data_IF_941969273393
#
_entry.id   IF_941969273393
#
_cell.length_a   1.000
_cell.length_b   1.000
_cell.length_c   1.000
_cell.angle_alpha   90.00
_cell.angle_beta   90.00
_cell.angle_gamma   90.00
#
_symmetry.space_group_name_H-M   'P 1'
#
loop_
_entity.id
_entity.type
_entity.pdbx_description
1 polymer ?
#
# COMPACT_ATOMS: atom_id res chain seq x y z
N UNK A 1 -10.92 51.77 17.52
CA UNK A 1 -11.94 50.67 18.00
C UNK A 1 -13.17 51.11 17.17
N UNK A 2 -12.81 49.74 15.97
CA UNK A 2 -13.46 49.58 14.82
C UNK A 2 -14.27 48.58 14.60
N UNK A 3 -15.57 48.96 15.00
CA UNK A 3 -16.44 47.86 14.60
C UNK A 3 -16.38 47.44 12.86
N UNK A 4 -16.25 45.86 12.76
CA UNK A 4 -16.21 45.51 11.46
C UNK A 4 -17.65 45.16 11.30
N UNK A 5 -18.56 45.70 10.40
CA UNK A 5 -19.85 45.40 10.19
C UNK A 5 -19.55 44.17 8.80
N UNK A 6 -20.23 42.89 9.07
CA UNK A 6 -20.70 41.84 8.20
C UNK A 6 -21.85 42.10 7.68
N UNK A 7 -21.62 41.89 5.99
CA UNK A 7 -21.83 42.07 4.83
C UNK A 7 -23.68 41.63 5.00
N UNK A 8 -24.75 42.17 4.55
CA UNK A 8 -26.12 41.48 4.80
C UNK A 8 -26.19 40.76 3.53
N UNK A 9 -26.67 39.18 3.95
CA UNK A 9 -27.38 38.51 2.86
C UNK A 9 -26.61 37.18 2.92
N UNK A 10 -25.69 36.04 4.10
CA UNK A 10 -25.46 35.28 4.18
C UNK A 10 -26.32 34.47 6.19
N UNK A 11 -28.03 33.94 5.76
CA UNK A 11 -28.37 33.55 6.74
C UNK A 11 -27.70 32.60 7.23
N UNK A 12 -27.62 32.39 8.12
CA UNK A 12 -27.14 31.81 9.65
C UNK A 12 -27.64 30.37 9.91
N UNK A 13 -28.42 30.11 8.31
CA UNK A 13 -29.71 28.67 8.64
C UNK A 13 -28.83 27.44 7.73
N UNK A 14 -28.98 26.67 7.72
CA UNK A 14 -28.15 25.07 6.74
C UNK A 14 -26.80 24.89 7.41
N UNK A 15 -26.36 24.78 8.94
CA UNK A 15 -26.04 23.46 9.23
C UNK A 15 -26.24 22.65 9.38
N UNK A 16 -27.34 21.91 8.06
CA UNK A 16 -28.41 20.72 8.71
C UNK A 16 -27.59 19.34 8.72
N UNK A 17 -28.00 18.67 9.52
CA UNK A 17 -27.88 17.31 9.60
C UNK A 17 -26.78 16.90 8.61
N UNK A 18 -25.55 16.11 8.35
CA UNK A 18 -24.98 15.67 6.96
C UNK A 18 -26.54 14.75 7.17
N UNK A 19 -26.71 14.66 6.17
CA UNK A 19 -28.03 13.84 5.32
C UNK A 19 -27.05 12.27 5.74
N UNK A 20 -28.74 12.04 5.36
CA UNK A 20 -28.71 10.18 6.28
C UNK A 20 -27.91 9.24 4.63
N UNK A 21 -27.46 8.60 4.89
CA UNK A 21 -26.27 7.58 4.11
C UNK A 21 -27.46 7.10 3.04
N UNK A 22 -26.93 7.76 2.17
CA UNK A 22 -27.81 7.36 0.08
C UNK A 22 -28.31 8.56 -0.01
N UNK A 23 -28.28 9.68 0.35
CA UNK A 23 -29.41 10.85 0.63
C UNK A 23 -28.35 12.26 -0.43
N UNK A 24 -28.64 12.96 -1.34
CA UNK A 24 -27.57 13.84 -1.78
C UNK A 24 -28.06 15.21 -1.04
N UNK A 25 -26.33 15.48 -0.55
CA UNK A 25 -26.11 16.93 0.12
C UNK A 25 -26.58 17.98 -0.29
N UNK A 26 -27.17 18.28 -1.60
CA UNK A 26 -28.18 19.74 -2.22
C UNK A 26 -29.89 19.55 -1.84
N UNK A 27 -30.36 18.07 -2.05
CA UNK A 27 -31.66 18.25 -2.07
C UNK A 27 -32.71 16.81 -1.23
N UNK A 28 -30.97 16.17 -0.20
CA UNK A 28 -31.85 14.73 0.66
C UNK A 28 -32.21 13.88 -0.28
N UNK A 29 -32.24 13.90 -1.33
CA UNK A 29 -32.65 12.85 -2.67
C UNK A 29 -32.48 11.47 -2.32
N UNK A 30 -33.19 10.31 -2.16
CA UNK A 30 -32.74 9.15 -2.22
C UNK A 30 -31.92 8.76 -3.53
N UNK A 31 -30.50 8.58 -3.13
CA UNK A 31 -29.61 8.10 -4.44
C UNK A 31 -29.12 6.74 -4.25
N UNK A 32 -30.10 5.62 -3.59
CA UNK A 32 -29.80 4.52 -3.73
C UNK A 32 -30.22 4.02 -5.42
N UNK A 33 -29.51 3.51 -5.65
CA UNK A 33 -29.19 2.73 -6.91
C UNK A 33 -28.66 3.69 -7.73
N UNK A 34 -28.72 4.78 -7.70
CA UNK A 34 -27.70 6.08 -8.49
C UNK A 34 -25.84 5.86 -8.63
N UNK A 35 -25.44 5.83 -9.73
CA UNK A 35 -23.92 5.74 -10.23
C UNK A 35 -24.04 6.60 -9.28
N UNK A 36 -22.31 5.85 -8.65
CA UNK A 36 -21.54 7.15 -7.93
C UNK A 36 -20.87 8.61 -9.44
N UNK A 37 -20.70 9.56 -8.66
CA UNK A 37 -20.12 10.73 -9.43
C UNK A 37 -21.12 11.02 -10.81
N UNK A 38 -22.66 10.32 -10.94
CA UNK A 38 -23.72 10.66 -11.38
C UNK A 38 -24.23 12.39 -11.01
N UNK A 39 -25.42 12.06 -11.65
CA UNK A 39 -25.62 13.83 -11.46
C UNK A 39 -27.48 13.12 -10.95
N UNK A 40 -27.55 13.88 -9.33
CA UNK A 40 -29.01 13.86 -8.79
C UNK A 40 -29.48 13.98 -9.62
N UNK A 41 -30.78 13.57 -9.87
CA UNK A 41 -32.06 13.43 -11.34
C UNK A 41 -33.06 14.56 -10.25
N UNK A 42 -32.59 15.02 -9.25
CA UNK A 42 -33.20 16.63 -8.91
C UNK A 42 -32.33 17.67 -8.78
N UNK A 43 -31.32 17.72 -8.42
CA UNK A 43 -30.56 19.03 -8.18
C UNK A 43 -29.75 18.99 -9.54
N UNK A 44 -29.21 17.90 -9.93
CA UNK A 44 -28.31 18.36 -10.53
C UNK A 44 -26.65 18.02 -10.11
N UNK A 45 -27.23 18.15 -9.23
CA UNK A 45 -25.53 17.76 -8.13
C UNK A 45 -24.58 16.76 -8.11
N UNK A 46 -23.65 16.80 -8.45
CA UNK A 46 -22.46 15.43 -8.43
C UNK A 46 -22.59 14.82 -7.38
N UNK A 47 -23.10 13.57 -7.36
CA UNK A 47 -23.45 12.53 -6.80
C UNK A 47 -21.42 12.30 -5.84
N UNK A 48 -21.14 13.28 -5.03
CA UNK A 48 -19.30 12.65 -4.16
C UNK A 48 -20.04 11.43 -3.60
N UNK A 49 -18.65 10.89 -4.06
CA UNK A 49 -18.50 9.41 -3.26
C UNK A 49 -18.10 9.76 -1.59
N UNK A 50 -19.06 9.19 -0.86
CA UNK A 50 -18.64 9.22 0.98
C UNK A 50 -17.49 8.55 1.34
N UNK A 51 -16.72 9.36 2.14
CA UNK A 51 -15.57 9.13 2.04
C UNK A 51 -15.29 8.10 3.17
N UNK A 52 -14.37 7.03 2.72
CA UNK A 52 -14.74 5.15 2.88
C UNK A 52 -16.04 4.61 2.48
N UNK A 53 -16.76 4.85 1.72
CA UNK A 53 -17.42 3.77 1.02
C UNK A 53 -16.81 3.31 -0.18
N UNK A 54 -17.05 1.97 -0.20
CA UNK A 54 -16.30 0.92 -1.40
C UNK A 54 -14.91 0.98 -1.00
N UNK A 55 -14.19 1.62 0.26
CA UNK A 55 -12.79 1.03 0.38
C UNK A 55 -12.40 -0.40 0.68
N UNK A 56 -10.97 -0.58 0.51
CA UNK A 56 -10.44 -1.72 0.89
C UNK A 56 -11.30 -2.24 2.68
N UNK A 57 -11.03 -1.57 3.23
CA UNK A 57 -11.47 -2.00 4.57
C UNK A 57 -13.02 -2.39 4.67
N UNK A 58 -14.05 -2.03 3.61
CA UNK A 58 -15.28 -2.90 3.69
C UNK A 58 -15.55 -3.87 2.55
N UNK A 59 -14.34 -4.38 2.15
CA UNK A 59 -14.24 -5.70 1.07
C UNK A 59 -14.56 -7.03 2.22
N UNK A 60 -15.28 -8.05 1.69
CA UNK A 60 -15.67 -9.30 2.43
C UNK A 60 -13.97 -9.74 3.06
N UNK A 61 -14.64 -10.15 4.13
CA UNK A 61 -13.37 -11.40 5.07
C UNK A 61 -12.77 -12.13 3.73
N UNK A 62 -13.51 -12.93 3.24
CA UNK A 62 -13.15 -13.97 2.20
C UNK A 62 -12.39 -13.53 1.07
N UNK A 63 -12.04 -11.98 0.67
CA UNK A 63 -11.33 -11.57 0.31
C UNK A 63 -10.33 -10.94 0.64
N UNK A 64 -10.59 -10.69 1.91
CA UNK A 64 -9.42 -9.68 2.29
C UNK A 64 -8.02 -10.90 3.05
N UNK A 65 -8.86 -11.80 4.23
CA UNK A 65 -7.77 -13.41 4.58
C UNK A 65 -6.89 -13.13 3.60
N UNK A 66 -7.36 -14.26 2.26
CA UNK A 66 -6.07 -14.56 1.05
C UNK A 66 -5.62 -13.42 0.68
N UNK A 67 -6.31 -12.00 0.58
CA UNK A 67 -5.31 -10.87 0.51
C UNK A 67 -4.00 -10.38 1.44
N UNK A 68 -4.76 -10.72 2.76
CA UNK A 68 -3.36 -10.39 3.57
C UNK A 68 -2.53 -11.71 3.74
N UNK A 69 -2.41 -12.89 3.55
CA UNK A 69 -1.33 -14.00 3.55
C UNK A 69 -0.69 -13.25 2.11
N UNK A 70 -1.10 -13.37 0.82
CA UNK A 70 -0.68 -12.92 -0.12
C UNK A 70 0.53 -11.87 -0.12
N UNK A 71 -0.02 -10.96 0.32
CA UNK A 71 0.51 -9.74 0.79
C UNK A 71 1.89 -10.07 1.55
N UNK A 72 1.62 -11.37 2.57
CA UNK A 72 2.73 -10.94 3.50
C UNK A 72 3.84 -12.35 2.76
N UNK A 73 3.41 -12.98 1.57
CA UNK A 73 3.98 -13.87 0.99
C UNK A 73 4.89 -13.19 -0.51
N UNK A 74 4.58 -12.28 -0.85
CA UNK A 74 4.71 -11.13 -1.51
C UNK A 74 5.96 -10.53 -0.85
N UNK A 75 5.93 -10.05 0.46
CA UNK A 75 6.76 -9.12 1.05
C UNK A 75 8.14 -10.18 1.79
N UNK A 76 7.67 -11.71 1.89
CA UNK A 76 8.37 -12.75 2.69
C UNK A 76 9.72 -12.99 0.98
N UNK A 77 8.78 -13.48 0.26
CA UNK A 77 8.91 -13.62 -1.14
C UNK A 77 10.29 -13.12 -1.24
N UNK A 78 9.81 -11.77 -1.78
CA UNK A 78 10.70 -10.36 -2.32
C UNK A 78 11.86 -10.19 -1.61
N UNK A 79 11.89 -10.32 -0.06
CA UNK A 79 12.69 -10.18 0.61
C UNK A 79 13.98 -11.30 0.95
N UNK A 80 13.54 -11.73 0.69
CA UNK A 80 14.42 -13.23 1.16
C UNK A 80 14.59 -14.02 -0.27
N UNK A 81 14.07 -13.48 -1.56
CA UNK A 81 15.26 -13.45 -2.89
C UNK A 81 16.05 -12.31 -2.89
N UNK A 82 16.20 -11.29 -2.34
CA UNK A 82 17.00 -10.49 -2.23
C UNK A 82 18.37 -11.10 -1.48
N UNK A 83 17.92 -11.54 0.12
CA UNK A 83 18.57 -12.23 0.95
C UNK A 83 19.47 -13.14 0.12
N UNK A 84 18.50 -13.83 -0.58
CA UNK A 84 19.39 -15.23 -0.95
C UNK A 84 20.50 -14.48 -2.70
N UNK A 85 19.99 -14.10 -3.12
CA UNK A 85 21.16 -13.32 -4.63
C UNK A 85 22.37 -12.61 -3.21
N UNK A 86 22.25 -12.31 -2.19
CA UNK A 86 22.99 -11.44 -1.78
C UNK A 86 24.03 -12.02 -1.32
N UNK A 87 23.60 -13.27 -0.55
CA UNK A 87 24.51 -14.61 -0.08
C UNK A 87 25.11 -15.02 -1.15
N UNK A 88 24.38 -15.47 -2.23
CA UNK A 88 24.91 -15.80 -3.29
C UNK A 88 26.27 -15.53 -3.75
N UNK A 89 26.06 -13.24 -3.93
CA UNK A 89 27.10 -13.10 -4.44
C UNK A 89 28.18 -13.08 -3.17
N UNK A 90 28.29 -12.88 -1.93
CA UNK A 90 28.94 -13.17 -1.16
C UNK A 90 29.58 -14.74 -0.76
N UNK A 91 28.84 -15.24 -1.09
CA UNK A 91 29.74 -16.94 -1.52
C UNK A 91 30.75 -17.20 -2.73
N UNK A 92 30.21 -16.74 -3.72
CA UNK A 92 31.05 -16.59 -5.09
C UNK A 92 32.05 -15.94 -4.72
N UNK A 93 31.99 -14.62 -3.87
CA UNK A 93 33.06 -13.62 -4.20
C UNK A 93 34.25 -14.53 -2.55
N UNK A 94 34.14 -15.53 -1.78
CA UNK A 94 34.48 -16.54 -0.95
C UNK A 94 35.33 -17.51 -1.38
N UNK A 95 34.27 -18.47 -2.18
CA UNK A 95 34.36 -19.54 -2.32
C UNK A 95 34.87 -19.74 -4.37
N UNK A 96 34.48 -19.17 -4.78
CA UNK A 96 35.40 -19.38 -6.26
C UNK A 96 34.46 -19.94 -7.32
N UNK A 97 33.69 -20.78 -6.67
CA UNK A 97 32.94 -22.42 -7.01
C UNK A 97 31.28 -21.93 -7.01
N UNK A 98 30.23 -22.13 -8.43
CA UNK A 98 29.23 -21.89 -8.21
C UNK A 98 28.15 -23.50 -8.10
N UNK A 99 28.60 -23.48 -6.44
CA UNK A 99 27.54 -24.40 -6.07
C UNK A 99 25.96 -24.47 -6.77
N UNK A 100 25.69 -25.44 -7.08
CA UNK A 100 24.51 -26.17 -7.56
C UNK A 100 22.73 -25.50 -6.47
N UNK A 101 23.67 -26.20 -5.37
CA UNK A 101 22.40 -26.21 -4.19
C UNK A 101 22.16 -24.30 -4.29
N UNK A 102 23.00 -23.25 -4.65
CA UNK A 102 22.55 -22.01 -4.77
C UNK A 102 21.40 -21.36 -5.09
N UNK A 103 21.19 -22.34 -6.11
CA UNK A 103 19.63 -22.27 -7.41
C UNK A 103 18.75 -22.55 -6.90
N UNK A 104 18.63 -24.24 -5.99
CA UNK A 104 17.62 -24.28 -5.82
C UNK A 104 17.27 -23.96 -4.25
N UNK A 105 18.39 -23.29 -3.26
CA UNK A 105 18.04 -22.34 -2.16
C UNK A 105 17.26 -21.06 -2.65
N UNK A 106 17.47 -20.90 -3.85
CA UNK A 106 17.07 -18.86 -4.26
C UNK A 106 15.62 -19.43 -5.35
N UNK A 107 15.16 -20.98 -5.56
CA UNK A 107 14.13 -21.34 -6.18
C UNK A 107 13.12 -21.20 -5.45
N UNK A 108 13.14 -21.30 -3.90
CA UNK A 108 12.40 -21.56 -2.63
C UNK A 108 11.70 -19.65 -2.82
N UNK A 109 12.78 -18.91 -2.04
CA UNK A 109 11.58 -17.29 -2.05
C UNK A 109 11.40 -16.70 -3.37
N UNK A 110 11.84 -17.36 -5.16
CA UNK A 110 10.88 -17.06 -5.63
C UNK A 110 9.31 -17.75 -6.15
N UNK A 111 9.38 -18.84 -5.48
CA UNK A 111 8.03 -19.58 -5.40
C UNK A 111 7.24 -18.64 -4.54
N UNK A 112 7.38 -18.50 -3.29
CA UNK A 112 6.66 -17.58 -2.35
C UNK A 112 6.19 -16.13 -2.65
N UNK A 113 7.55 -15.72 -3.70
CA UNK A 113 7.31 -14.23 -3.92
C UNK A 113 6.14 -14.56 -5.53
N UNK A 114 6.36 -15.34 -6.21
CA UNK A 114 5.03 -15.75 -7.27
C UNK A 114 3.84 -16.16 -6.63
N UNK A 115 3.75 -17.06 -5.67
CA UNK A 115 2.76 -17.53 -4.42
C UNK A 115 2.12 -16.33 -4.69
N UNK A 116 2.83 -15.38 -3.41
CA UNK A 116 2.47 -13.95 -3.21
C UNK A 116 1.77 -12.87 -4.17
N UNK A 117 2.77 -12.75 -5.40
CA UNK A 117 2.17 -11.81 -6.44
C UNK A 117 0.43 -12.20 -7.04
N UNK A 118 0.73 -13.91 -7.21
CA UNK A 118 -0.99 -14.44 -7.85
C UNK A 118 -1.67 -14.35 -6.75
N UNK A 119 -1.53 -14.42 -4.92
CA UNK A 119 -2.73 -13.84 -4.77
C UNK A 119 -2.84 -12.46 -4.42
N UNK A 120 -2.02 -11.94 -4.10
CA UNK A 120 -2.07 -10.34 -4.36
C UNK A 120 -3.33 -9.60 -5.60
N UNK A 121 -2.60 -10.15 -6.92
CA UNK A 121 -3.50 -10.27 -8.12
C UNK A 121 -4.66 -10.85 -8.12
N UNK A 122 -5.29 -11.14 -7.47
CA UNK A 122 -6.76 -11.61 -7.37
C UNK A 122 -7.61 -10.49 -7.77
N UNK A 123 -8.92 -10.68 -8.57
CA UNK A 123 -9.49 -9.70 -8.73
C UNK A 123 -10.25 -9.23 -7.51
N UNK A 124 -10.62 -7.65 -7.41
CA UNK A 124 -11.18 -7.42 -6.18
C UNK A 124 -12.78 -7.85 -6.48
N UNK A 125 -13.22 -7.87 -5.03
CA UNK A 125 -14.63 -7.92 -4.65
C UNK A 125 -14.92 -7.16 -3.88
N UNK A 126 -16.25 -6.94 -4.09
CA UNK A 126 -16.72 -5.66 -3.38
C UNK A 126 -17.93 -6.05 -2.92
N UNK A 127 -17.72 -5.36 -1.48
CA UNK A 127 -19.09 -5.91 -0.53
C UNK A 127 -20.76 -5.28 -0.49
N UNK A 128 -20.42 -4.40 -1.97
CA UNK A 128 -21.40 -3.80 -2.44
C UNK A 128 -21.24 -3.44 -3.97
N UNK A 129 -22.32 -4.07 -4.38
CA UNK A 129 -22.17 -4.03 -6.29
C UNK A 129 -22.22 -2.79 -6.78
N UNK A 130 -20.73 -2.15 -7.40
CA UNK A 130 -20.74 -0.79 -7.84
C UNK A 130 -21.38 -1.24 -9.25
N UNK A 131 -21.93 -0.61 -9.48
CA UNK A 131 -22.82 -0.61 -10.87
C UNK A 131 -21.91 0.06 -11.71
N UNK A 132 -21.94 -0.48 -12.66
CA UNK A 132 -20.79 -0.57 -14.03
C UNK A 132 -19.10 -0.53 -13.78
N UNK A 133 -18.99 -1.22 -12.68
CA UNK A 133 -17.03 -1.95 -12.66
C UNK A 133 -17.37 -3.20 -12.16
N UNK A 134 -16.52 -3.55 -13.76
CA UNK A 134 -16.17 -5.49 -14.09
C UNK A 134 -15.15 -5.34 -13.12
N UNK A 135 -14.55 -6.34 -12.19
CA UNK A 135 -13.56 -6.27 -11.36
C UNK A 135 -12.41 -7.64 -11.95
N UNK A 136 -13.47 -8.26 -13.12
CA UNK A 136 -12.45 -9.37 -13.55
C UNK A 136 -12.03 -8.69 -14.93
N UNK A 137 -12.55 -7.60 -15.28
CA UNK A 137 -12.02 -6.82 -16.62
C UNK A 137 -11.06 -5.63 -15.91
N UNK A 138 -11.35 -5.47 -15.32
CA UNK A 138 -10.53 -3.70 -14.56
C UNK A 138 -9.14 -4.74 -13.91
N UNK A 139 -7.97 -3.67 -14.44
CA UNK A 139 -6.36 -4.08 -14.49
C UNK A 139 -6.37 -5.57 -14.64
N UNK A 140 -7.09 -6.12 -15.71
CA UNK A 140 -7.01 -7.45 -15.83
C UNK A 140 -5.31 -8.30 -16.94
N UNK A 141 -4.73 -6.38 -17.44
CA UNK A 141 -3.36 -6.35 -18.54
C UNK A 141 -2.35 -6.66 -17.32
N UNK A 142 -2.63 -5.62 -16.25
CA UNK A 142 -1.54 -5.49 -15.03
C UNK A 142 -1.92 -6.88 -14.39
N UNK A 143 -2.44 -7.35 -13.92
CA UNK A 143 -2.62 -9.00 -13.38
C UNK A 143 -1.62 -10.08 -14.04
N UNK A 144 -1.82 -9.67 -15.61
CA UNK A 144 -1.38 -10.77 -16.15
C UNK A 144 -0.15 -10.66 -16.04
N UNK A 145 0.95 -9.23 -16.63
CA UNK A 145 2.18 -8.72 -16.41
C UNK A 145 2.43 -8.87 -15.31
N UNK A 146 2.00 -9.12 -14.34
CA UNK A 146 2.85 -9.18 -12.75
C UNK A 146 3.09 -10.90 -12.66
N UNK A 147 1.74 -11.27 -12.96
CA UNK A 147 1.62 -13.21 -12.80
C UNK A 147 3.08 -13.55 -13.76
N UNK A 148 3.20 -13.01 -15.17
CA UNK A 148 3.71 -13.92 -16.04
C UNK A 148 5.23 -13.41 -15.94
N UNK A 149 5.59 -12.06 -15.47
CA UNK A 149 6.62 -11.60 -15.34
C UNK A 149 7.52 -12.11 -13.81
N UNK A 150 6.75 -12.19 -12.81
CA UNK A 150 7.25 -12.77 -11.58
C UNK A 150 7.55 -14.38 -11.64
N UNK A 151 6.47 -15.15 -12.70
CA UNK A 151 6.98 -16.69 -12.88
C UNK A 151 8.36 -16.76 -13.66
N UNK A 152 8.57 -15.27 -14.97
CA UNK A 152 10.01 -15.23 -15.57
C UNK A 152 11.19 -15.38 -14.21
N UNK A 153 10.94 -14.94 -13.01
CA UNK A 153 12.33 -14.76 -12.02
C UNK A 153 12.77 -16.39 -11.89
N UNK A 154 11.87 -17.57 -12.05
CA UNK A 154 12.47 -18.93 -11.64
C UNK A 154 13.18 -19.43 -13.03
N UNK A 155 12.64 -18.93 -14.13
CA UNK A 155 13.15 -19.14 -15.36
C UNK A 155 15.02 -18.28 -15.86
N UNK A 156 14.68 -17.17 -14.87
CA UNK A 156 15.82 -16.25 -15.04
C UNK A 156 17.07 -17.05 -13.56
N UNK A 157 16.41 -17.52 -12.40
CA UNK A 157 17.11 -18.16 -11.77
C UNK A 157 17.82 -19.40 -12.70
N UNK A 158 16.93 -20.16 -13.56
CA UNK A 158 17.60 -21.31 -13.78
C UNK A 158 18.60 -20.94 -14.77
N UNK A 159 18.60 -19.91 -15.94
CA UNK A 159 19.52 -19.44 -16.77
C UNK A 159 20.52 -18.89 -16.47
N UNK A 160 20.65 -18.14 -15.52
CA UNK A 160 21.46 -17.88 -14.25
C UNK A 160 22.33 -18.98 -13.79
N UNK A 161 22.04 -20.32 -13.47
CA UNK A 161 22.48 -21.49 -13.16
C UNK A 161 23.43 -22.23 -14.19
N UNK A 162 22.29 -22.33 -15.57
CA UNK A 162 23.07 -22.67 -16.65
C UNK A 162 24.31 -22.20 -17.19
N UNK A 163 24.54 -20.16 -17.32
CA UNK A 163 25.88 -19.59 -17.34
C UNK A 163 26.42 -20.16 -16.42
N UNK A 164 26.06 -20.34 -15.20
CA UNK A 164 27.59 -20.42 -14.23
C UNK A 164 28.53 -21.78 -15.23
N UNK A 165 27.15 -22.68 -15.35
CA UNK A 165 28.09 -24.11 -15.89
C UNK A 165 28.56 -24.00 -16.81
N UNK A 166 28.15 -23.64 -17.56
CA UNK A 166 28.96 -23.03 -19.02
C UNK A 166 29.84 -22.38 -19.33
N UNK A 167 30.23 -21.67 -18.32
CA UNK A 167 31.51 -21.51 -17.98
C UNK A 167 32.89 -22.08 -17.72
N UNK A 168 32.59 -23.58 -17.66
CA UNK A 168 33.19 -24.36 -17.71
C UNK A 168 33.30 -25.43 -19.24
N UNK A 169 31.99 -25.13 -20.10
CA UNK A 169 31.87 -26.45 -21.22
C UNK A 169 31.89 -25.39 -22.16
N UNK A 170 32.21 -25.69 -23.35
CA UNK A 170 33.12 -25.02 -24.77
C UNK A 170 31.75 -24.70 -25.49
N UNK A 171 30.48 -24.49 -25.25
CA UNK A 171 29.29 -24.37 -25.85
C UNK A 171 29.41 -23.09 -26.03
N UNK A 172 29.00 -22.31 -27.51
CA UNK A 172 28.57 -21.35 -27.81
C UNK A 172 27.68 -20.38 -26.37
N UNK A 173 28.14 -19.13 -26.40
CA UNK A 173 27.75 -18.77 -24.88
C UNK A 173 26.70 -17.39 -25.25
N UNK A 174 26.51 -17.18 -26.43
CA UNK A 174 25.41 -16.03 -26.78
C UNK A 174 24.21 -16.34 -26.73
N UNK A 175 24.03 -17.05 -26.81
CA UNK A 175 22.22 -18.10 -27.43
C UNK A 175 21.74 -17.53 -25.76
N UNK A 176 22.15 -18.68 -24.65
CA UNK A 176 22.10 -18.49 -23.42
C UNK A 176 22.33 -17.10 -22.37
N UNK A 177 23.09 -16.17 -22.77
CA UNK A 177 23.02 -15.10 -22.43
C UNK A 177 22.25 -14.32 -22.73
N UNK A 178 21.79 -14.76 -24.26
CA UNK A 178 19.93 -13.75 -24.36
C UNK A 178 19.33 -14.02 -23.33
N UNK A 179 18.64 -15.42 -23.81
CA UNK A 179 17.79 -15.78 -22.65
C UNK A 179 17.92 -15.30 -21.28
N UNK A 180 19.39 -15.13 -20.76
CA UNK A 180 19.03 -14.87 -19.40
C UNK A 180 18.98 -13.81 -19.18
N UNK A 181 19.03 -12.79 -20.23
CA UNK A 181 18.69 -11.15 -20.01
C UNK A 181 17.38 -11.07 -20.07
N UNK A 182 16.93 -11.61 -21.47
CA UNK A 182 15.06 -11.71 -21.44
C UNK A 182 14.44 -11.72 -20.11
N UNK A 183 14.97 -13.14 -19.74
CA UNK A 183 14.00 -13.97 -18.43
C UNK A 183 13.95 -12.63 -17.46
N UNK A 184 15.62 -11.97 -16.89
CA UNK A 184 16.00 -11.12 -15.94
C UNK A 184 15.17 -9.71 -16.18
N UNK A 185 14.75 -9.04 -17.49
CA UNK A 185 14.49 -8.02 -18.15
C UNK A 185 12.51 -8.31 -17.74
N UNK A 186 12.33 -9.47 -17.66
CA UNK A 186 10.75 -9.86 -17.76
C UNK A 186 10.30 -9.90 -16.71
N UNK A 187 11.61 -10.85 -15.73
CA UNK A 187 11.21 -11.04 -14.26
C UNK A 187 11.12 -9.01 -13.89
N UNK A 188 11.77 -8.32 -13.71
CA UNK A 188 12.12 -6.95 -13.58
C UNK A 188 10.87 -6.44 -14.00
N UNK A 189 10.35 -6.45 -15.15
CA UNK A 189 8.49 -5.59 -15.76
C UNK A 189 7.77 -6.24 -14.53
N UNK A 190 8.01 -7.65 -14.39
CA UNK A 190 6.81 -8.19 -13.31
C UNK A 190 6.63 -7.28 -12.03
N UNK A 191 7.91 -7.25 -11.57
CA UNK A 191 8.24 -6.67 -10.46
C UNK A 191 7.56 -5.13 -10.17
N UNK A 192 7.98 -4.58 -11.24
CA UNK A 192 7.84 -2.92 -11.62
C UNK A 192 6.20 -2.90 -11.45
N UNK A 193 5.45 -4.19 -12.70
CA UNK A 193 4.00 -3.98 -12.05
C UNK A 193 3.44 -4.75 -10.73
N UNK A 194 4.13 -4.94 -10.37
CA UNK A 194 3.44 -5.53 -8.70
C UNK A 194 3.17 -4.34 -7.78
N UNK A 195 4.44 -3.29 -7.73
CA UNK A 195 4.37 -2.30 -7.07
C UNK A 195 3.35 -1.31 -8.11
N UNK A 196 3.15 -1.32 -8.88
CA UNK A 196 2.24 -0.38 -9.36
C UNK A 196 0.69 -0.86 -9.44
N UNK A 197 0.44 -2.31 -9.41
CA UNK A 197 -1.09 -2.81 -9.04
C UNK A 197 -0.66 -2.67 -7.02
N UNK A 198 0.32 -2.88 -6.11
CA UNK A 198 -0.08 -2.50 -4.96
C UNK A 198 -0.49 -0.96 -4.56
N UNK A 199 0.23 -0.54 -5.45
CA UNK A 199 -0.15 1.23 -5.57
C UNK A 199 -1.58 1.54 -5.61
N UNK A 200 -2.69 1.15 -6.40
CA UNK A 200 -3.88 0.86 -6.50
C UNK A 200 -4.90 0.45 -5.64
N UNK A 201 -4.07 -0.94 -4.71
CA UNK A 201 -4.72 -1.25 -3.77
C UNK A 201 -4.80 -0.89 -2.75
N UNK A 202 -3.83 0.20 -2.40
CA UNK A 202 -3.14 1.23 -1.50
C UNK A 202 -3.97 2.57 -1.96
N UNK A 203 -4.20 3.14 -3.02
CA UNK A 203 -5.58 3.66 -3.10
C UNK A 203 -7.09 3.54 -3.00
N UNK A 204 -6.98 2.62 -3.55
CA UNK A 204 -8.18 1.83 -2.68
C UNK A 204 -8.42 2.22 -1.26
N UNK A 205 -7.56 1.87 -0.46
CA UNK A 205 -7.44 2.02 0.86
C UNK A 205 -7.76 3.38 1.36
N UNK A 206 -7.31 4.83 0.57
CA UNK A 206 -7.15 5.85 1.09
C UNK A 206 -5.96 5.81 1.44
N UNK A 207 -5.10 5.23 1.27
CA UNK A 207 -3.59 5.52 2.13
C UNK A 207 -2.39 6.24 1.09
N UNK A 208 -3.00 7.66 0.37
CA UNK A 208 -2.07 8.66 -0.16
C UNK A 208 -0.38 8.00 0.04
N UNK A 209 -0.02 8.21 0.97
CA UNK A 209 1.27 8.31 1.25
C UNK A 209 2.13 6.89 0.74
N UNK A 210 1.40 5.60 1.04
CA UNK A 210 1.60 4.17 0.92
C UNK A 210 1.61 4.17 -1.09
N UNK A 211 0.50 4.76 -1.40
CA UNK A 211 0.15 4.57 -2.73
C UNK A 211 1.43 5.95 -3.56
N UNK A 212 1.94 6.86 -3.08
CA UNK A 212 3.36 7.54 -3.68
C UNK A 212 4.39 6.63 -3.31
N UNK A 213 4.74 6.05 -2.35
CA UNK A 213 5.69 5.57 -2.28
C UNK A 213 6.35 3.99 -3.06
N UNK A 214 4.72 3.20 -3.33
CA UNK A 214 4.56 2.14 -4.25
C UNK A 214 4.26 2.99 -5.94
N UNK A 215 4.47 4.27 -6.00
CA UNK A 215 4.63 4.82 -7.24
C UNK A 215 6.10 5.21 -7.88
N UNK A 216 6.87 5.66 -6.96
CA UNK A 216 8.27 6.22 -6.91
C UNK A 216 9.03 4.20 -7.15
N UNK A 217 8.08 3.52 -6.25
CA UNK A 217 9.70 2.51 -6.20
C UNK A 217 10.46 1.77 -7.89
N UNK A 218 8.91 1.71 -8.81
CA UNK A 218 9.60 1.27 -9.69
C UNK A 218 10.77 2.09 -10.49
N UNK A 219 10.68 3.22 -10.29
CA UNK A 219 11.33 4.65 -10.32
C UNK A 219 12.55 4.76 -10.11
N UNK A 220 12.64 4.09 -8.67
CA UNK A 220 13.88 4.11 -8.13
C UNK A 220 14.61 2.75 -8.02
N UNK A 221 14.20 1.49 -8.66
CA UNK A 221 14.67 0.60 -9.30
C UNK A 221 14.90 0.87 -10.47
N UNK A 222 14.58 1.22 -11.39
CA UNK A 222 15.13 1.38 -12.91
C UNK A 222 16.34 2.71 -12.34
N UNK A 223 16.42 3.49 -11.75
CA UNK A 223 17.58 4.19 -11.80
C UNK A 223 18.28 3.87 -10.68
N UNK A 224 18.26 2.57 -9.77
CA UNK A 224 19.38 2.02 -9.07
C UNK A 224 19.84 0.90 -10.39
N UNK A 225 19.09 0.54 -11.00
CA UNK A 225 19.73 -0.71 -11.81
C UNK A 225 20.79 -0.03 -13.14
N UNK A 226 20.26 1.44 -13.70
CA UNK A 226 20.93 1.78 -14.65
C UNK A 226 22.67 2.20 -14.29
N UNK A 227 23.05 2.94 -13.34
CA UNK A 227 24.10 3.00 -12.82
C UNK A 227 25.01 1.77 -12.50
N UNK A 228 24.33 0.56 -12.11
CA UNK A 228 25.00 -1.06 -11.52
C UNK A 228 24.92 -1.57 -12.84
N UNK A 229 24.45 -1.47 -14.06
CA UNK A 229 24.54 -1.99 -15.38
C UNK A 229 25.89 -1.51 -15.83
N UNK A 230 25.99 0.19 -15.94
CA UNK A 230 26.90 1.04 -15.96
C UNK A 230 28.07 0.55 -15.19
N UNK A 231 28.17 0.50 -14.33
CA UNK A 231 29.55 -0.12 -13.13
C UNK A 231 29.77 -1.60 -13.84
N UNK A 232 29.07 -2.04 -13.98
CA UNK A 232 29.41 -3.43 -14.29
C UNK A 232 30.19 -3.32 -15.54
N UNK A 233 29.83 -3.07 -16.32
CA UNK A 233 30.37 -2.41 -17.81
C UNK A 233 31.55 -1.63 -17.91
N UNK A 234 31.71 -0.84 -16.86
CA UNK A 234 32.89 0.12 -16.64
C UNK A 234 33.97 -0.93 -15.83
N UNK A 235 33.43 -1.50 -15.03
CA UNK A 235 34.50 -2.46 -14.39
C UNK A 235 35.23 -3.53 -15.09
N UNK A 236 34.08 -4.08 -16.37
CA UNK A 236 34.59 -4.96 -17.26
C UNK A 236 35.86 -4.32 -18.45
N UNK A 237 35.56 -3.14 -18.53
CA UNK A 237 36.53 -2.45 -19.66
C UNK A 237 37.71 -1.68 -19.25
N UNK A 238 37.86 -1.04 -17.73
CA UNK A 238 38.68 -0.01 -17.52
C UNK A 238 39.45 -1.04 -16.84
N UNK A 239 39.28 -1.56 -16.35
CA UNK A 239 40.17 -2.86 -15.35
C UNK A 239 39.57 -2.73 -14.25
N UNK A 240 40.79 -3.31 -12.96
CA UNK A 240 40.31 -3.57 -11.91
C UNK A 240 41.15 -2.36 -10.97
N UNK A 241 40.73 -1.35 -11.23
CA UNK A 241 41.17 -0.04 -10.42
C UNK A 241 40.66 0.55 -9.30
N UNK A 242 41.44 1.68 -8.67
CA UNK A 242 40.73 1.79 -7.19
C UNK A 242 39.39 2.87 -7.83
N UNK A 243 39.19 3.41 -9.07
CA UNK A 243 38.39 4.04 -9.11
C UNK A 243 36.95 3.03 -9.78
N UNK A 244 37.16 2.15 -10.60
CA UNK A 244 36.28 1.07 -10.64
C UNK A 244 35.24 0.65 -9.70
N UNK A 245 37.00 -0.08 -8.82
CA UNK A 245 36.40 -0.44 -7.01
C UNK A 245 35.17 0.78 -6.31
N UNK A 246 35.63 1.88 -6.44
CA UNK A 246 34.19 3.29 -5.77
C UNK A 246 32.85 3.01 -6.78
N UNK A 247 33.37 3.34 -7.56
CA UNK A 247 31.61 3.02 -8.74
C UNK A 247 31.12 1.70 -8.82
N UNK A 248 32.03 0.69 -8.43
CA UNK A 248 30.66 -0.67 -8.28
C UNK A 248 30.11 -0.34 -6.87
N UNK A 249 30.78 -0.10 -5.93
CA UNK A 249 30.50 0.00 -4.66
C UNK A 249 29.13 1.15 -4.41
N UNK A 250 29.23 2.21 -4.56
CA UNK A 250 28.31 3.11 -4.90
C UNK A 250 27.05 2.11 -5.40
N UNK A 251 27.15 2.02 -6.62
CA UNK A 251 25.97 1.55 -7.32
C UNK A 251 25.67 0.05 -6.93
N UNK A 252 26.81 -0.40 -5.83
CA UNK A 252 25.54 -1.99 -5.06
C UNK A 252 24.74 -1.18 -4.14
N UNK A 253 25.39 -0.35 -3.25
CA UNK A 253 24.97 0.48 -2.35
C UNK A 253 23.23 1.11 -2.82
N UNK A 254 23.14 1.71 -3.67
CA UNK A 254 21.97 2.34 -4.80
C UNK A 254 20.98 1.26 -4.59
N UNK A 255 21.52 -0.12 -5.16
CA UNK A 255 20.37 -0.97 -5.64
C UNK A 255 20.14 -1.94 -4.30
N UNK A 256 21.00 -2.02 -3.60
CA UNK A 256 20.41 -2.25 -1.86
C UNK A 256 19.56 -1.80 -1.26
N UNK A 257 19.97 -0.40 -1.30
CA UNK A 257 18.79 0.69 -1.08
C UNK A 257 17.40 0.74 -1.34
N UNK A 258 17.56 0.83 -2.19
CA UNK A 258 16.38 0.11 -3.48
C UNK A 258 15.47 -0.98 -3.10
N UNK A 259 15.97 -1.88 -3.54
CA UNK A 259 15.73 -3.34 -2.59
C UNK A 259 15.11 -3.39 -0.94
N UNK A 260 15.69 -3.08 -0.09
CA UNK A 260 15.70 -2.67 1.12
C UNK A 260 14.21 -1.82 1.28
N UNK A 261 14.36 -0.67 0.33
CA UNK A 261 12.68 0.13 0.44
C UNK A 261 11.41 -0.34 -0.29
N UNK A 262 12.06 -1.34 -1.19
CA UNK A 262 11.35 -2.23 -1.77
C UNK A 262 10.31 -2.99 -0.53
N UNK A 263 11.30 -4.12 0.40
CA UNK A 263 10.34 -4.39 1.49
C UNK A 263 10.23 -3.65 2.32
N UNK A 264 10.25 -2.44 2.60
CA UNK A 264 9.56 -1.87 3.76
C UNK A 264 8.37 -1.09 2.84
N UNK A 265 8.01 -1.25 1.73
CA UNK A 265 6.72 -0.97 1.31
C UNK A 265 5.53 -1.68 1.39
N UNK A 266 6.70 -3.22 1.05
CA UNK A 266 5.35 -4.24 0.59
C UNK A 266 5.34 -4.75 2.21
N UNK A 267 6.06 -4.50 3.02
CA UNK A 267 5.68 -4.89 4.62
C UNK A 267 4.20 -4.04 5.03
N UNK A 268 4.71 -2.60 4.83
CA UNK A 268 3.60 -1.67 5.23
C UNK A 268 2.44 -2.23 4.53
N UNK A 269 2.29 -2.55 3.38
CA UNK A 269 0.95 -2.85 2.76
C UNK A 269 0.51 -4.12 2.79
N UNK A 270 1.36 -5.09 3.53
CA UNK A 270 0.97 -6.12 4.20
C UNK A 270 0.61 -6.03 5.46
N UNK A 271 0.78 -5.13 5.79
CA UNK A 271 0.28 -4.26 7.52
C UNK A 271 -1.37 -3.48 7.22
N UNK A 272 -1.29 -2.84 6.21
CA UNK A 272 -2.36 -2.01 5.32
C UNK A 272 -3.73 -3.10 5.64
N UNK A 273 -3.24 -4.69 5.25
CA UNK A 273 -4.24 -5.25 4.75
C UNK A 273 -4.41 -5.70 5.79
N UNK A 274 -3.82 -6.24 6.35
CA UNK A 274 -3.87 -7.19 7.79
C UNK A 274 -4.77 -6.24 8.65
N UNK A 275 -4.42 -4.50 8.70
CA UNK A 275 -5.23 -3.66 9.44
C UNK A 275 -7.18 -3.71 8.68
N UNK A 276 -6.98 -3.59 7.52
CA UNK A 276 -8.63 -3.91 7.20
C UNK A 276 -9.03 -4.86 7.67
N UNK A 277 -8.42 -5.67 7.30
CA UNK A 277 -9.13 -6.98 7.69
C UNK A 277 -9.82 -7.03 9.19
N UNK A 278 -9.03 -6.61 10.32
CA UNK A 278 -9.57 -6.43 11.64
C UNK A 278 -10.70 -5.75 11.38
N UNK A 279 -10.20 -4.47 10.66
CA UNK A 279 -11.29 -3.28 10.55
C UNK A 279 -13.00 -4.08 10.24
N UNK A 280 -12.65 -4.63 8.91
CA UNK A 280 -13.69 -5.43 8.49
C UNK A 280 -14.27 -6.09 9.23
N UNK A 281 -13.77 -6.70 10.26
CA UNK A 281 -14.17 -7.43 11.06
C UNK A 281 -15.33 -6.99 12.31
N UNK A 282 -14.11 -5.78 13.00
CA UNK A 282 -15.24 -4.93 13.70
C UNK A 282 -16.33 -4.11 13.37
N UNK A 283 -16.61 -3.98 11.91
CA UNK A 283 -17.47 -3.32 11.13
C UNK A 283 -18.84 -4.21 11.38
N UNK A 284 -18.40 -5.69 11.20
CA UNK A 284 -19.34 -6.67 11.15
C UNK A 284 -20.01 -7.00 12.55
N UNK A 285 -19.13 -6.73 13.82
CA UNK A 285 -19.52 -7.28 14.39
C UNK A 285 -20.50 -5.82 15.37
N UNK A 286 -19.92 -4.70 14.91
CA UNK A 286 -20.70 -3.37 15.69
C UNK A 286 -22.28 -3.51 15.00
N UNK A 287 -22.28 -3.80 13.54
CA UNK A 287 -23.87 -4.30 12.85
C UNK A 287 -24.69 -5.41 13.82
N UNK A 288 -23.76 -6.05 14.40
CA UNK A 288 -23.76 -7.68 14.65
C UNK A 288 -24.61 -7.08 16.42
N UNK A 289 -24.42 -6.15 16.74
CA UNK A 289 -24.63 -5.56 18.24
C UNK A 289 -25.85 -4.35 17.89
N UNK A 290 -25.65 -3.40 16.80
CA UNK A 290 -26.89 -3.24 16.52
C UNK A 290 -28.40 -4.11 16.57
N UNK A 291 -28.22 -4.99 15.42
CA UNK A 291 -29.51 -5.94 15.02
C UNK A 291 -29.21 -6.70 16.50
N UNK A 292 -29.22 -6.54 17.29
CA UNK A 292 -29.27 -7.50 18.58
C UNK A 292 -30.03 -6.28 19.28
N UNK A 293 -29.65 -5.55 19.42
CA UNK A 293 -30.11 -4.16 20.00
C UNK A 293 -30.99 -4.01 19.76
N UNK A 294 -31.74 -3.98 18.31
CA UNK A 294 -32.81 -3.91 17.45
C UNK A 294 -34.04 -5.25 17.71
N UNK A 295 -33.50 -6.10 18.11
CA UNK A 295 -34.66 -7.52 18.31
C UNK A 295 -34.65 -7.03 19.45
N UNK A 296 -33.59 -7.11 20.65
CA UNK A 296 -34.15 -6.78 22.25
C UNK A 296 -35.44 -5.77 22.20
N UNK A 297 -35.25 -4.94 21.47
CA UNK A 297 -36.21 -3.63 21.58
C UNK A 297 -37.88 -4.37 21.11
N UNK A 298 -37.31 -5.20 19.75
CA UNK A 298 -39.00 -5.72 18.65
C UNK A 298 -39.40 -7.16 19.91
N UNK A 299 -38.48 -7.74 20.84
CA UNK A 299 -39.07 -9.01 21.96
C UNK A 299 -39.33 -8.15 22.90
N UNK A 300 -39.20 -6.91 23.64
CA UNK A 300 -39.42 -6.35 24.61
C UNK A 300 -40.95 -5.65 24.65
N UNK A 301 -41.95 -5.71 23.40
CA UNK A 301 -42.86 -4.81 22.93
C UNK A 301 -42.75 -3.62 22.88
N UNK A 302 -41.13 -2.80 23.39
CA UNK A 302 -41.05 -1.70 22.85
C UNK A 302 -40.82 -1.28 21.10
N UNK A 303 -41.92 -1.42 20.71
CA UNK A 303 -42.26 -0.87 19.68
C UNK A 303 -41.84 0.47 19.78
N UNK A 304 -41.16 0.80 18.31
CA UNK A 304 -40.65 2.10 17.79
C UNK A 304 -41.37 2.90 18.70
N UNK A 305 -41.09 3.73 20.01
CA UNK A 305 -41.79 5.19 20.37
C UNK A 305 -41.87 5.95 19.07
N UNK A 306 -43.34 6.16 19.02
CA UNK A 306 -43.91 6.48 18.04
C UNK A 306 -42.87 7.74 17.13
N UNK A 307 -42.92 7.79 16.32
CA UNK A 307 -41.96 8.64 16.14
C UNK A 307 -42.04 10.32 16.28
N UNK A 308 -41.11 10.87 17.13
CA UNK A 308 -41.26 11.85 17.95
C UNK A 308 -41.81 12.68 17.34
N UNK A 309 -42.73 13.86 17.77
CA UNK A 309 -43.82 14.49 16.44
C UNK A 309 -42.11 15.40 16.17
N UNK A 310 -42.08 16.33 15.23
CA UNK A 310 -40.74 16.68 14.30
C UNK A 310 -40.38 17.82 15.73
N UNK A 311 -39.28 17.38 15.94
CA UNK A 311 -38.59 18.11 17.34
C UNK A 311 -38.82 19.84 16.80
N UNK A 312 -39.69 21.27 17.92
CA UNK A 312 -39.87 21.77 17.72
C UNK A 312 -37.97 22.20 17.18
N UNK A 313 -37.95 23.02 15.81
CA UNK A 313 -36.92 23.19 15.88
C UNK A 313 -35.76 23.50 16.91
N UNK A 314 -34.91 23.19 17.73
CA UNK A 314 -34.40 23.57 19.09
C UNK A 314 -33.83 24.85 18.90
N UNK A 315 -34.42 25.65 19.65
CA UNK A 315 -33.44 26.61 19.85
C UNK A 315 -32.45 27.09 19.51
N UNK A 316 -31.64 27.87 18.54
CA UNK A 316 -30.22 27.52 18.43
C UNK A 316 -29.48 27.70 19.86
N UNK A 317 -28.63 26.42 20.33
CA UNK A 317 -27.86 26.44 21.49
C UNK A 317 -27.11 27.76 21.63
N UNK A 318 -27.09 28.08 22.48
CA UNK A 318 -26.42 29.91 22.92
C UNK A 318 -25.34 29.48 22.62
N UNK A 319 -24.58 30.15 21.51
CA UNK A 319 -22.94 29.83 21.08
C UNK A 319 -22.40 29.81 22.75
N UNK A 320 -21.95 28.63 23.24
CA UNK A 320 -20.46 29.16 24.06
C UNK A 320 -19.62 29.66 22.92
N UNK A 321 -19.42 30.76 23.48
CA UNK A 321 -18.14 31.25 22.47
C UNK A 321 -16.81 29.77 22.62
N UNK A 322 -16.20 29.39 21.24
CA UNK A 322 -15.32 28.63 21.40
C UNK A 322 -13.98 29.26 21.48
N UNK A 323 -13.83 29.16 23.20
CA UNK A 323 -12.66 29.76 23.36
C UNK A 323 -11.42 29.95 22.18
N UNK A 324 -10.90 30.46 22.40
CA UNK A 324 -9.60 30.65 21.26
C UNK A 324 -8.89 29.54 21.31
N UNK A 325 -8.61 28.17 20.54
CA UNK A 325 -8.16 27.03 20.47
C UNK A 325 -6.80 27.80 19.82
N UNK A 326 -5.98 28.03 20.47
CA UNK A 326 -4.59 28.44 19.94
C UNK A 326 -4.58 28.43 18.48
N UNK A 327 -4.38 29.64 17.51
CA UNK A 327 -3.96 29.07 16.61
C UNK A 327 -2.35 29.01 16.84
N UNK A 328 -2.05 28.00 16.20
CA UNK A 328 -0.81 27.57 16.20
C UNK A 328 0.02 28.85 15.69
N UNK A 329 0.74 29.62 15.98
CA UNK A 329 1.87 30.44 15.88
C UNK A 329 2.80 30.28 15.50
N UNK A 330 3.38 29.86 13.92
CA UNK A 330 4.57 30.07 13.44
C UNK A 330 5.55 30.42 14.10
N UNK A 331 6.32 30.04 14.68
CA UNK A 331 7.24 30.36 15.66
C UNK A 331 8.29 28.93 16.05
N UNK A 332 9.62 28.94 15.14
CA UNK A 332 10.57 28.04 15.39
C UNK A 332 11.23 27.97 17.03
N UNK A 333 10.62 27.87 17.84
CA UNK A 333 11.25 27.78 19.35
C UNK A 333 11.94 26.58 19.18
N UNK A 334 13.00 26.46 19.29
CA UNK A 334 14.26 24.75 19.99
C UNK A 334 13.47 24.66 20.79
N UNK A 335 13.06 23.44 21.33
CA UNK A 335 13.13 22.82 22.73
C UNK A 335 14.37 22.31 22.89
N UNK A 336 14.50 23.70 24.12
CA UNK A 336 15.69 23.22 25.14
C UNK A 336 15.34 22.17 25.27
N UNK A 337 16.19 21.36 25.85
CA UNK A 337 16.69 20.01 26.75
C UNK A 337 16.69 20.53 27.99
N UNK A 338 16.46 20.85 28.71
CA UNK A 338 16.57 20.97 29.96
C UNK A 338 17.86 20.23 30.63
N UNK A 339 18.72 20.84 30.71
CA UNK A 339 20.65 20.27 31.27
C UNK A 339 19.66 19.54 32.81
N UNK A 340 20.20 18.11 32.62
CA UNK A 340 19.60 17.65 34.31
C UNK A 340 20.42 18.08 35.62
N UNK A 341 20.03 18.76 36.19
CA UNK A 341 20.39 19.38 37.74
C UNK A 341 21.46 18.62 38.27
N UNK A 342 22.67 19.14 38.88
CA UNK A 342 23.50 18.33 39.75
C UNK A 342 23.23 18.01 41.04
N UNK A 343 22.07 17.27 41.61
CA UNK A 343 21.98 17.41 43.13
C UNK A 343 21.88 15.96 43.01
N UNK A 344 22.65 15.56 44.27
CA UNK A 344 22.59 14.35 44.53
C UNK A 344 21.82 14.10 46.49
N UNK A 345 21.57 13.58 45.95
CA UNK A 345 20.50 12.55 47.10
C UNK A 345 20.51 11.14 46.96
N UNK A 346 21.94 10.63 47.77
CA UNK A 346 21.85 9.47 48.52
C UNK A 346 20.66 8.45 49.00
N UNK A 347 19.83 7.48 48.20
CA UNK A 347 19.00 6.54 49.20
C UNK A 347 19.88 5.65 49.49
N UNK A 348 20.61 4.85 50.87
CA UNK A 348 20.72 3.62 51.00
C UNK A 348 19.49 2.75 51.23
N UNK A 349 19.95 1.57 50.88
CA UNK A 349 19.60 0.13 50.75
C UNK A 349 18.95 -0.21 52.02
N UNK A 350 17.91 -1.17 52.23
CA UNK A 350 17.25 -2.46 53.09
C UNK A 350 16.98 -3.34 52.36
#
# INVERSE_FOLDING_TARGET
MGKAVLPPGLSRGVLEAAPAVGQCARCNYDLTGLRVGGRCPECGATIAKRRGEGTLGQAPDSYLAPLAYSAWGAFAGYTSLWIAFLGLLIYELAAGLASPWLVVVAAIPAAILIAGAWGVTRPRVFGVATVGQDPVREWRWLRWTVRIGTTLALLALWNAYLWLRMQTAPIPTYHTLAWSWLFILGSGVGVLALFFYVSLLAAWSEDDGLTGRCRALPWILIVSLLPFAGAMLYTANAGRGFASFIVARIAWMLVIAAWAYGSLVLYQFAMLVVWARRNAETAVDSELRKHERILERIRDGQAKPEPLPPKAARAPAPHTPQGNYFQGGGGGETYGVAEPGADGTTIPPR
#
